data_IF_051074878640
#
_entry.id   IF_051074878640
#
_cell.length_a   1.000
_cell.length_b   1.000
_cell.length_c   1.000
_cell.angle_alpha   90.00
_cell.angle_beta   90.00
_cell.angle_gamma   90.00
#
_symmetry.space_group_name_H-M   'P 1'
#
loop_
_entity.id
_entity.type
_entity.pdbx_description
1 polymer ?
#
# COMPACT_ATOMS: atom_id res chain seq x y z
N UNK A 1 10.15 14.08 -15.25
CA UNK A 1 11.22 13.16 -15.15
C UNK A 1 10.42 12.07 -15.89
N UNK A 2 11.30 11.23 -16.55
CA UNK A 2 10.88 10.47 -17.57
C UNK A 2 10.98 9.28 -16.81
N UNK A 3 9.76 7.85 -17.08
CA UNK A 3 9.75 6.98 -16.33
C UNK A 3 10.84 6.43 -15.96
N UNK A 4 11.41 5.49 -14.96
CA UNK A 4 12.49 4.67 -14.36
C UNK A 4 12.28 3.59 -15.35
N UNK A 5 13.54 2.40 -15.95
CA UNK A 5 13.31 1.07 -17.01
C UNK A 5 12.64 0.34 -15.59
N UNK A 6 12.88 0.33 -14.52
CA UNK A 6 11.55 -1.01 -13.37
C UNK A 6 10.30 -0.25 -13.97
N UNK A 7 9.91 0.75 -14.02
CA UNK A 7 8.94 1.56 -13.89
C UNK A 7 8.02 0.79 -15.47
N UNK A 8 8.59 1.10 -16.17
CA UNK A 8 8.45 1.08 -17.46
C UNK A 8 8.43 -0.74 -17.89
N UNK A 9 9.57 -1.67 -17.12
CA UNK A 9 8.98 -3.23 -17.16
C UNK A 9 7.48 -3.48 -16.26
N UNK A 10 7.44 -3.09 -15.16
CA UNK A 10 6.12 -3.46 -14.46
C UNK A 10 4.97 -3.08 -15.39
N UNK A 11 5.30 -1.55 -15.99
CA UNK A 11 4.07 -1.48 -16.64
C UNK A 11 3.58 -2.40 -18.02
N UNK A 12 4.74 -2.74 -18.76
CA UNK A 12 4.52 -3.77 -19.22
C UNK A 12 4.12 -5.55 -19.28
N UNK A 13 4.27 -5.51 -17.77
CA UNK A 13 4.01 -7.29 -17.08
C UNK A 13 2.64 -6.81 -16.79
N UNK A 14 2.18 -5.27 -16.27
CA UNK A 14 0.71 -5.54 -16.16
C UNK A 14 -0.12 -5.01 -17.21
N UNK A 15 0.28 -4.57 -17.88
CA UNK A 15 -0.62 -4.54 -19.75
C UNK A 15 -0.47 -6.02 -19.99
N UNK A 16 0.57 -6.97 -19.96
CA UNK A 16 0.18 -8.31 -20.20
C UNK A 16 -0.83 -8.77 -19.51
N UNK A 17 -1.21 -8.39 -18.13
CA UNK A 17 -2.09 -8.94 -17.15
C UNK A 17 -3.56 -8.23 -17.18
N UNK A 18 -3.34 -7.09 -17.53
CA UNK A 18 -4.70 -6.16 -17.22
C UNK A 18 -4.80 -5.58 -18.94
N UNK A 19 -5.03 -6.94 -19.92
CA UNK A 19 -6.29 -6.74 -21.15
C UNK A 19 -7.66 -6.76 -20.91
N UNK A 20 -8.64 -6.34 -20.46
CA UNK A 20 -9.51 -6.34 -20.04
C UNK A 20 -10.63 -7.21 -20.80
N UNK A 21 -11.52 -7.37 -19.64
CA UNK A 21 -12.31 -8.95 -20.31
C UNK A 21 -12.69 -8.90 -21.39
N UNK A 22 -11.88 -10.51 -21.70
CA UNK A 22 -12.27 -10.93 -23.07
C UNK A 22 -13.36 -11.97 -23.20
N UNK A 23 -14.33 -11.87 -22.38
CA UNK A 23 -15.28 -13.33 -22.60
C UNK A 23 -16.34 -12.33 -22.17
N UNK A 24 -17.90 -13.14 -22.85
CA UNK A 24 -18.71 -12.47 -22.61
C UNK A 24 -19.13 -12.15 -20.99
N UNK A 25 -18.73 -13.22 -20.33
CA UNK A 25 -18.98 -13.36 -19.02
C UNK A 25 -18.08 -12.26 -18.16
N UNK A 26 -17.17 -11.98 -18.63
CA UNK A 26 -15.83 -10.70 -17.86
C UNK A 26 -16.71 -9.45 -18.60
N UNK A 27 -17.11 -9.10 -19.72
CA UNK A 27 -17.52 -8.00 -20.51
C UNK A 27 -19.20 -7.50 -19.40
N UNK A 28 -19.99 -8.74 -19.19
CA UNK A 28 -21.14 -8.94 -18.84
C UNK A 28 -20.84 -8.44 -17.29
N UNK A 29 -19.97 -8.73 -16.22
CA UNK A 29 -19.42 -8.31 -14.94
C UNK A 29 -19.73 -6.78 -15.16
N UNK A 30 -17.83 -6.93 -16.18
CA UNK A 30 -17.54 -4.96 -16.56
C UNK A 30 -18.61 -4.12 -16.48
N UNK A 31 -20.00 -4.77 -17.44
CA UNK A 31 -21.20 -3.54 -17.96
C UNK A 31 -21.83 -3.79 -16.87
N UNK A 32 -22.37 -4.78 -15.64
CA UNK A 32 -22.70 -4.17 -14.48
C UNK A 32 -22.00 -3.40 -13.27
N UNK A 33 -20.98 -3.01 -13.37
CA UNK A 33 -20.14 -2.36 -12.52
C UNK A 33 -20.35 -0.67 -13.24
N UNK A 34 -20.62 -1.04 -14.14
CA UNK A 34 -21.02 0.71 -15.13
C UNK A 34 -22.60 0.86 -14.32
N UNK A 35 -23.66 0.11 -14.55
CA UNK A 35 -24.61 0.11 -14.34
C UNK A 35 -24.87 0.44 -12.60
N UNK A 36 -24.42 -0.12 -11.82
CA UNK A 36 -24.61 -0.66 -10.62
C UNK A 36 -24.23 0.85 -9.51
N UNK A 37 -23.54 1.80 -9.98
CA UNK A 37 -22.91 2.97 -9.19
C UNK A 37 -22.96 4.41 -10.31
N UNK A 38 -22.93 4.08 -11.24
CA UNK A 38 -22.59 4.85 -12.36
C UNK A 38 -22.23 6.14 -12.30
N UNK A 39 -20.78 5.83 -11.31
CA UNK A 39 -19.38 6.32 -11.41
C UNK A 39 -18.00 5.99 -11.66
N UNK A 40 -18.28 4.86 -12.69
CA UNK A 40 -17.21 4.40 -12.93
C UNK A 40 -16.83 5.00 -14.45
N UNK A 41 -17.79 5.54 -15.36
CA UNK A 41 -18.00 6.32 -16.70
C UNK A 41 -19.21 7.14 -16.66
N UNK A 42 -19.57 8.09 -17.15
CA UNK A 42 -20.49 8.76 -17.36
C UNK A 42 -20.84 7.77 -18.64
N UNK A 43 -22.16 6.96 -18.55
CA UNK A 43 -22.42 5.89 -19.64
C UNK A 43 -23.28 6.99 -20.48
N UNK A 44 -23.99 6.71 -21.43
CA UNK A 44 -24.86 7.18 -22.25
C UNK A 44 -25.99 7.60 -21.74
N UNK A 45 -26.46 6.90 -20.33
CA UNK A 45 -27.56 7.23 -19.89
C UNK A 45 -27.31 7.54 -18.28
N UNK A 46 -26.56 8.87 -17.49
CA UNK A 46 -26.88 9.03 -16.08
C UNK A 46 -28.27 9.02 -15.55
N UNK A 47 -27.78 8.17 -14.26
CA UNK A 47 -29.18 8.69 -13.35
C UNK A 47 -29.77 9.82 -13.31
N UNK A 48 -30.81 9.89 -13.21
CA UNK A 48 -31.62 11.30 -13.36
C UNK A 48 -31.54 12.56 -12.71
N UNK A 49 -31.12 12.55 -11.27
CA UNK A 49 -30.71 13.19 -10.57
C UNK A 49 -29.23 13.72 -10.80
N UNK A 50 -28.37 13.09 -11.43
CA UNK A 50 -26.98 13.17 -12.28
C UNK A 50 -27.09 13.74 -13.59
N UNK A 51 -28.26 13.42 -14.11
CA UNK A 51 -28.63 14.16 -15.29
C UNK A 51 -28.89 15.87 -15.55
N UNK A 52 -29.77 16.00 -14.44
CA UNK A 52 -30.64 17.16 -14.26
C UNK A 52 -29.31 18.26 -13.94
N UNK A 53 -28.37 17.84 -12.41
CA UNK A 53 -27.33 18.08 -12.40
C UNK A 53 -26.35 19.00 -13.34
N UNK A 54 -26.01 17.72 -14.20
CA UNK A 54 -25.60 18.11 -15.29
C UNK A 54 -26.15 19.17 -16.56
N UNK A 55 -27.29 19.21 -16.58
CA UNK A 55 -27.90 20.50 -17.16
C UNK A 55 -28.18 21.78 -16.75
N UNK A 56 -28.16 21.75 -15.35
CA UNK A 56 -28.07 22.64 -14.26
C UNK A 56 -26.29 23.49 -14.81
N UNK A 57 -25.63 22.71 -14.31
CA UNK A 57 -24.02 22.90 -14.69
C UNK A 57 -23.76 23.59 -15.77
N UNK A 58 -24.40 23.00 -17.02
CA UNK A 58 -23.98 23.36 -19.00
C UNK A 58 -24.73 24.83 -18.69
N UNK A 59 -25.41 24.92 -17.96
CA UNK A 59 -26.96 26.12 -17.99
C UNK A 59 -26.01 27.16 -17.41
N UNK A 60 -25.06 26.91 -16.28
CA UNK A 60 -24.24 28.19 -15.39
C UNK A 60 -23.38 28.05 -15.83
N UNK A 61 -22.79 27.66 -16.79
CA UNK A 61 -21.24 27.92 -17.59
C UNK A 61 -21.08 27.95 -18.33
N UNK A 62 -22.38 27.80 -19.12
CA UNK A 62 -21.77 28.39 -20.84
C UNK A 62 -21.57 29.66 -21.13
N UNK A 63 -21.94 30.94 -20.38
CA UNK A 63 -21.72 32.23 -20.10
C UNK A 63 -20.28 32.58 -20.09
N UNK A 64 -19.39 31.82 -19.47
CA UNK A 64 -17.97 31.40 -18.73
C UNK A 64 -17.22 31.03 -20.10
N UNK A 65 -17.87 29.72 -20.74
CA UNK A 65 -17.17 29.01 -21.27
C UNK A 65 -17.03 29.49 -22.65
N UNK A 66 -18.36 29.60 -23.26
CA UNK A 66 -18.79 29.85 -24.82
C UNK A 66 -17.86 29.40 -25.49
N UNK A 67 -18.20 28.04 -25.28
CA UNK A 67 -17.65 27.18 -26.69
C UNK A 67 -18.88 27.07 -27.70
N UNK A 68 -17.53 27.44 -28.76
CA UNK A 68 -17.81 27.55 -30.46
C UNK A 68 -18.10 26.23 -31.19
N UNK A 69 -18.59 25.66 -32.04
CA UNK A 69 -18.45 24.39 -32.99
C UNK A 69 -18.77 23.35 -32.48
N UNK A 70 -18.92 22.06 -32.73
CA UNK A 70 -19.36 20.43 -32.18
C UNK A 70 -18.03 20.20 -31.32
N UNK A 71 -17.18 20.99 -31.96
CA UNK A 71 -15.55 20.18 -31.13
C UNK A 71 -15.81 20.45 -29.58
N UNK A 72 -15.71 22.21 -29.83
CA UNK A 72 -15.93 22.98 -28.35
C UNK A 72 -16.75 22.07 -27.61
N UNK A 73 -18.39 22.45 -27.92
CA UNK A 73 -19.67 21.86 -27.86
C UNK A 73 -19.27 20.64 -26.46
N UNK A 74 -18.57 19.68 -27.97
CA UNK A 74 -18.30 18.13 -27.26
C UNK A 74 -17.39 18.28 -25.86
N UNK A 75 -16.34 18.91 -26.16
CA UNK A 75 -15.41 19.09 -24.70
C UNK A 75 -16.22 20.02 -23.43
N UNK A 76 -17.44 20.77 -23.89
CA UNK A 76 -17.48 21.22 -22.75
C UNK A 76 -18.69 20.96 -22.12
N UNK A 77 -19.33 19.64 -22.47
CA UNK A 77 -20.42 18.93 -22.75
C UNK A 77 -19.97 17.55 -20.97
N UNK A 78 -18.29 17.43 -21.75
CA UNK A 78 -17.86 16.12 -21.26
C UNK A 78 -17.35 16.96 -19.99
N UNK A 79 -16.84 18.34 -19.87
CA UNK A 79 -16.18 18.74 -18.96
C UNK A 79 -17.27 19.41 -17.70
N UNK A 80 -18.60 19.33 -17.75
CA UNK A 80 -19.79 19.99 -17.35
C UNK A 80 -19.87 18.24 -16.85
N UNK A 81 -19.97 17.18 -17.46
CA UNK A 81 -20.67 16.20 -17.04
C UNK A 81 -19.24 15.44 -15.87
N UNK A 82 -18.08 15.54 -15.79
CA UNK A 82 -17.09 14.84 -14.85
C UNK A 82 -17.13 16.25 -13.87
N UNK A 83 -17.28 17.29 -13.92
CA UNK A 83 -17.36 18.15 -12.68
C UNK A 83 -18.35 17.10 -12.13
N UNK A 84 -19.91 17.28 -12.24
CA UNK A 84 -21.14 16.05 -11.65
C UNK A 84 -20.87 15.25 -10.99
N UNK A 85 -19.68 14.36 -11.93
CA UNK A 85 -19.54 12.64 -11.25
C UNK A 85 -18.84 13.44 -10.21
N UNK A 86 -17.53 14.16 -10.43
CA UNK A 86 -16.23 14.29 -9.28
C UNK A 86 -17.54 14.27 -8.16
N UNK A 87 -18.59 15.85 -7.91
CA UNK A 87 -19.19 15.85 -6.84
C UNK A 87 -20.26 15.04 -6.72
N UNK A 88 -20.52 13.91 -7.43
CA UNK A 88 -21.39 12.92 -6.27
C UNK A 88 -20.11 11.92 -6.05
N UNK A 89 -19.09 11.65 -6.60
CA UNK A 89 -18.05 10.63 -5.80
C UNK A 89 -17.44 11.63 -4.13
N UNK A 90 -17.62 12.87 -4.05
CA UNK A 90 -17.03 13.51 -2.88
C UNK A 90 -18.12 13.26 -1.89
N UNK A 91 -19.26 13.82 -2.07
CA UNK A 91 -20.58 13.29 -1.90
C UNK A 91 -20.78 12.20 -1.05
N UNK A 92 -20.52 11.19 -1.57
CA UNK A 92 -20.48 9.77 -1.35
C UNK A 92 -19.38 9.38 -0.72
N UNK A 93 -18.19 9.76 -0.91
CA UNK A 93 -17.02 9.74 0.37
C UNK A 93 -17.28 10.39 1.69
N UNK A 94 -18.22 11.57 1.64
CA UNK A 94 -18.32 12.19 2.94
C UNK A 94 -19.16 11.16 3.63
N UNK A 95 -20.30 10.85 2.89
CA UNK A 95 -21.75 9.73 3.70
C UNK A 95 -20.89 8.79 4.02
N UNK A 96 -20.02 7.77 3.04
CA UNK A 96 -19.69 7.01 3.69
C UNK A 96 -18.66 7.07 5.15
N UNK A 97 -17.74 8.22 4.69
CA UNK A 97 -17.03 7.93 6.21
C UNK A 97 -18.12 8.51 7.27
N UNK A 98 -19.42 9.29 7.56
CA UNK A 98 -19.81 9.83 8.37
C UNK A 98 -20.63 8.10 9.01
N UNK A 99 -21.10 7.08 7.96
CA UNK A 99 -21.87 6.11 8.03
C UNK A 99 -20.61 4.85 8.85
N UNK A 100 -19.29 5.26 8.23
CA UNK A 100 -18.34 4.00 9.32
C UNK A 100 -17.95 5.00 10.25
N UNK A 101 -17.98 6.27 11.00
CA UNK A 101 -17.68 6.43 11.88
C UNK A 101 -18.56 6.64 13.30
N UNK A 102 -20.35 6.57 12.53
CA UNK A 102 -21.36 6.27 13.57
C UNK A 102 -21.14 4.88 13.72
N UNK A 103 -20.99 3.99 13.20
CA UNK A 103 -20.73 2.34 13.31
C UNK A 103 -19.34 2.23 13.93
N UNK A 104 -18.32 3.48 13.90
CA UNK A 104 -17.42 2.54 14.73
C UNK A 104 -17.61 3.10 16.10
N UNK A 105 -18.63 4.16 16.50
CA UNK A 105 -18.90 4.79 17.79
C UNK A 105 -19.87 3.64 18.16
N UNK A 106 -20.46 2.78 17.56
CA UNK A 106 -21.95 2.06 17.90
C UNK A 106 -21.16 0.71 18.45
N UNK A 107 -19.80 0.11 17.86
CA UNK A 107 -19.43 -1.46 17.27
C UNK A 107 -18.25 -1.06 17.35
N UNK A 108 -17.45 -0.51 17.89
CA UNK A 108 -15.57 -0.67 17.30
C UNK A 108 -15.40 -2.21 18.04
N UNK A 109 -15.52 -2.34 19.24
CA UNK A 109 -15.29 -4.03 20.17
C UNK A 109 -15.55 -5.02 19.23
N UNK A 110 -16.88 -5.01 18.99
CA UNK A 110 -17.48 -5.92 18.18
C UNK A 110 -16.73 -6.19 16.65
N UNK A 111 -17.05 -5.62 15.63
CA UNK A 111 -16.31 -5.57 14.27
C UNK A 111 -14.80 -6.01 14.61
N UNK A 112 -14.18 -5.44 15.90
CA UNK A 112 -12.72 -5.52 16.10
C UNK A 112 -11.98 -7.40 16.40
N UNK A 113 -13.62 -7.25 17.37
CA UNK A 113 -13.38 -8.88 17.58
C UNK A 113 -13.75 -9.97 16.53
N UNK A 114 -14.35 -9.69 15.69
CA UNK A 114 -14.85 -10.68 14.27
C UNK A 114 -14.15 -10.63 13.43
N UNK A 115 -13.19 -9.43 13.55
CA UNK A 115 -12.29 -9.49 12.12
C UNK A 115 -10.70 -10.55 12.47
N UNK A 116 -10.61 -10.15 14.32
CA UNK A 116 -9.88 -11.16 14.70
C UNK A 116 -10.42 -12.74 15.14
N UNK A 117 -11.43 -13.07 14.97
CA UNK A 117 -12.05 -13.99 15.09
C UNK A 117 -11.32 -15.17 13.11
N UNK A 118 -11.86 -14.23 12.60
CA UNK A 118 -11.50 -14.60 10.87
C UNK A 118 -10.26 -15.06 10.73
N UNK A 119 -9.19 -14.17 11.51
CA UNK A 119 -7.68 -14.15 11.10
C UNK A 119 -7.91 -15.42 12.21
N UNK A 120 -8.01 -16.01 13.20
CA UNK A 120 -7.98 -16.96 13.88
C UNK A 120 -8.40 -18.43 13.79
N UNK A 121 -9.25 -17.91 12.50
CA UNK A 121 -9.76 -19.60 12.17
C UNK A 121 -7.99 -20.31 11.40
N UNK A 122 -7.34 -19.58 10.81
CA UNK A 122 -6.09 -19.87 10.04
C UNK A 122 -5.12 -20.62 11.17
N UNK A 123 -5.25 -20.38 12.39
CA UNK A 123 -4.48 -20.48 13.91
C UNK A 123 -3.89 -22.00 13.53
N UNK A 124 -4.68 -22.87 13.94
CA UNK A 124 -4.53 -24.06 13.87
C UNK A 124 -3.39 -24.66 12.39
N UNK A 125 -3.23 -24.21 11.39
CA UNK A 125 -2.68 -24.40 10.19
C UNK A 125 -1.54 -23.56 10.18
N UNK A 126 -1.28 -22.44 10.45
CA UNK A 126 -0.18 -21.87 10.01
C UNK A 126 0.03 -20.74 11.76
N UNK A 127 0.19 -20.90 12.28
CA UNK A 127 0.14 -20.55 13.80
C UNK A 127 1.18 -19.65 14.07
N UNK A 128 2.80 -20.16 13.03
CA UNK A 128 3.80 -19.03 13.29
C UNK A 128 3.59 -17.78 12.15
N UNK A 129 2.39 -17.46 11.73
CA UNK A 129 1.82 -16.15 11.13
C UNK A 129 0.94 -15.70 11.79
N UNK A 130 -0.44 -16.69 12.02
CA UNK A 130 -1.21 -15.82 12.53
C UNK A 130 -1.20 -15.18 14.18
N UNK A 131 -0.47 -16.06 14.82
CA UNK A 131 -0.35 -15.55 16.55
C UNK A 131 0.59 -14.48 16.05
N UNK A 132 1.52 -13.96 15.71
CA UNK A 132 2.53 -12.67 15.83
C UNK A 132 1.68 -11.40 14.97
N UNK A 133 0.39 -11.99 14.46
CA UNK A 133 -0.38 -10.93 14.06
C UNK A 133 -1.75 -10.80 15.12
N UNK A 134 -1.93 -11.49 15.82
CA UNK A 134 -2.61 -11.45 16.74
C UNK A 134 -2.00 -10.27 17.74
N UNK A 135 -0.77 -10.97 18.13
CA UNK A 135 0.15 -9.99 19.02
C UNK A 135 0.37 -8.98 18.91
N UNK A 136 -0.16 -7.98 17.69
CA UNK A 136 -0.15 -6.75 16.91
C UNK A 136 -1.22 -5.89 17.49
N UNK A 137 -2.60 -6.47 18.20
CA UNK A 137 -3.58 -5.87 18.11
C UNK A 137 -4.10 -6.35 19.60
N UNK A 138 -5.27 -5.20 20.52
CA UNK A 138 -5.72 -5.26 21.81
C UNK A 138 -6.61 -6.63 21.26
N UNK A 139 -7.36 -6.21 20.48
CA UNK A 139 -8.52 -7.56 20.46
C UNK A 139 -7.97 -8.84 20.37
N UNK A 140 -6.92 -8.85 19.18
CA UNK A 140 -6.24 -9.89 19.10
C UNK A 140 -5.46 -10.68 20.51
N UNK A 141 -5.03 -10.02 21.55
CA UNK A 141 -4.18 -10.50 22.50
C UNK A 141 -5.15 -10.71 23.43
N UNK A 142 -6.55 -9.90 23.55
CA UNK A 142 -7.84 -10.33 24.50
C UNK A 142 -8.21 -11.99 23.93
N UNK A 143 -8.78 -11.62 22.77
CA UNK A 143 -8.93 -13.04 22.37
C UNK A 143 -7.85 -14.74 22.84
N UNK A 144 -6.62 -14.16 22.80
CA UNK A 144 -5.37 -14.82 23.07
C UNK A 144 -5.80 -15.32 24.55
N UNK A 145 -5.62 -14.19 25.26
CA UNK A 145 -6.12 -14.98 26.33
C UNK A 145 -7.44 -15.18 27.19
N UNK A 146 -8.04 -15.17 26.32
CA UNK A 146 -9.61 -15.84 26.68
C UNK A 146 -9.10 -17.48 26.14
N UNK A 147 -8.82 -17.68 24.93
CA UNK A 147 -7.96 -19.17 24.60
C UNK A 147 -7.30 -19.72 25.45
N UNK A 148 -6.23 -18.82 26.20
CA UNK A 148 -5.61 -19.54 27.66
C UNK A 148 -6.08 -19.57 28.55
N UNK A 149 -7.54 -18.98 28.71
CA UNK A 149 -8.43 -19.36 30.27
C UNK A 149 -9.03 -20.75 30.08
N UNK A 150 -9.47 -20.91 28.70
CA UNK A 150 -9.85 -22.16 27.57
C UNK A 150 -8.88 -23.69 27.84
N UNK A 151 -7.45 -23.00 28.30
CA UNK A 151 -6.55 -24.13 28.56
C UNK A 151 -6.46 -24.71 30.35
N UNK A 152 -6.13 -23.62 30.60
CA UNK A 152 -5.91 -23.24 32.06
C UNK A 152 -7.58 -23.96 32.62
N UNK A 153 -8.83 -23.49 32.30
CA UNK A 153 -9.84 -24.48 32.76
C UNK A 153 -9.85 -26.59 32.37
N UNK A 154 -8.81 -26.44 31.14
CA UNK A 154 -8.91 -27.91 30.85
C UNK A 154 -7.61 -28.90 31.61
N UNK A 155 -6.76 -28.37 31.82
CA UNK A 155 -5.76 -28.25 32.94
C UNK A 155 -6.19 -28.81 34.30
N UNK A 156 -7.01 -28.00 34.59
CA UNK A 156 -7.90 -28.41 36.21
C UNK A 156 -8.77 -29.24 36.19
N UNK A 157 -9.51 -29.63 35.06
CA UNK A 157 -10.44 -30.62 35.01
C UNK A 157 -10.09 -31.90 34.82
N UNK A 158 -8.88 -31.75 34.07
CA UNK A 158 -7.97 -33.24 33.50
C UNK A 158 -7.06 -33.30 34.53
N UNK A 159 -6.90 -32.57 35.41
CA UNK A 159 -5.45 -32.71 36.42
C UNK A 159 -4.20 -32.90 35.88
N UNK A 160 -3.72 -31.73 34.33
CA UNK A 160 -2.53 -32.61 33.64
C UNK A 160 -3.06 -32.19 32.27
N UNK A 161 -2.34 -32.32 31.33
CA UNK A 161 -2.16 -32.33 29.77
C UNK A 161 -3.21 -33.23 29.08
N UNK A 162 -4.06 -32.72 27.90
CA UNK A 162 -4.14 -33.69 27.14
C UNK A 162 -3.92 -33.25 25.30
N UNK A 163 -3.33 -34.12 24.98
CA UNK A 163 -3.02 -34.25 23.19
C UNK A 163 -3.59 -32.90 22.81
N UNK A 164 -5.02 -33.00 22.90
CA UNK A 164 -5.99 -31.71 21.79
C UNK A 164 -5.26 -29.93 22.84
N UNK A 165 -5.18 -30.11 24.07
CA UNK A 165 -4.99 -28.94 24.57
C UNK A 165 -3.51 -28.45 24.90
N UNK A 166 -2.67 -29.76 24.82
CA UNK A 166 -1.35 -29.41 24.25
C UNK A 166 -0.80 -28.44 22.62
N UNK A 167 -1.94 -29.36 22.01
CA UNK A 167 -2.19 -28.62 20.79
C UNK A 167 -2.26 -26.95 20.16
N UNK A 168 -3.36 -27.27 21.25
CA UNK A 168 -4.09 -25.56 20.84
C UNK A 168 -3.24 -24.69 21.88
N UNK A 169 -2.66 -25.01 23.20
CA UNK A 169 -1.33 -24.27 23.68
C UNK A 169 0.11 -23.93 23.08
N UNK A 170 0.17 -25.08 22.00
CA UNK A 170 1.81 -24.91 21.13
C UNK A 170 1.11 -23.69 19.66
N UNK A 171 -0.28 -24.01 19.29
CA UNK A 171 -1.03 -22.96 18.24
C UNK A 171 -1.06 -21.21 19.07
N UNK A 172 -1.33 -21.35 20.11
CA UNK A 172 -1.81 -20.50 21.19
C UNK A 172 -0.06 -19.49 21.09
N UNK A 173 0.89 -20.29 21.13
CA UNK A 173 2.29 -19.89 21.16
C UNK A 173 3.28 -19.64 20.25
N UNK A 174 2.07 -19.65 18.83
CA UNK A 174 2.99 -19.57 17.52
C UNK A 174 3.77 -20.41 17.31
N UNK A 175 4.11 -21.59 17.53
CA UNK A 175 4.75 -23.38 16.97
C UNK A 175 4.18 -23.55 16.08
N UNK A 176 5.30 -23.61 14.93
CA UNK A 176 4.77 -24.45 13.48
C UNK A 176 4.70 -26.09 14.26
N UNK A 177 3.58 -26.55 13.50
CA UNK A 177 3.66 -28.13 13.63
C UNK A 177 5.03 -28.80 13.29
N UNK A 178 5.44 -28.10 12.41
CA UNK A 178 7.24 -28.64 12.45
C UNK A 178 8.35 -28.97 13.97
N UNK A 179 7.79 -27.48 14.89
CA UNK A 179 8.28 -26.99 15.55
C UNK A 179 7.94 -27.81 16.92
N UNK A 180 6.76 -28.53 17.12
CA UNK A 180 6.19 -29.40 17.97
C UNK A 180 6.28 -31.01 18.08
N UNK A 181 7.51 -31.27 17.03
CA UNK A 181 7.76 -33.40 17.09
C UNK A 181 8.47 -32.88 18.17
N UNK A 182 8.41 -33.78 18.92
CA UNK A 182 9.12 -34.38 20.45
C UNK A 182 9.40 -33.34 21.85
N UNK A 183 8.39 -32.52 21.36
CA UNK A 183 8.73 -31.15 22.29
C UNK A 183 6.56 -31.54 23.54
N UNK A 184 6.33 -32.44 23.64
CA UNK A 184 5.08 -33.23 24.34
C UNK A 184 5.40 -33.18 25.79
N UNK A 185 4.06 -32.98 26.50
CA UNK A 185 4.50 -32.65 28.36
C UNK A 185 4.94 -33.93 28.46
N UNK A 186 4.48 -35.35 27.69
CA UNK A 186 4.74 -37.06 28.22
C UNK A 186 6.43 -37.23 27.33
N UNK A 187 7.18 -35.91 26.76
CA UNK A 187 8.45 -35.97 26.32
C UNK A 187 9.27 -35.54 27.23
N UNK A 188 8.49 -34.92 28.26
CA UNK A 188 9.34 -34.46 29.06
C UNK A 188 9.16 -34.53 30.65
N UNK A 189 10.13 -34.27 31.72
CA UNK A 189 9.81 -34.78 33.21
C UNK A 189 8.56 -35.27 33.96
N UNK A 190 8.39 -36.41 34.05
CA UNK A 190 7.27 -37.25 34.70
C UNK A 190 6.30 -35.75 35.44
N UNK A 191 6.53 -34.68 36.25
CA UNK A 191 6.17 -33.82 37.29
C UNK A 191 5.89 -32.48 36.23
N UNK A 192 6.46 -32.75 34.99
CA UNK A 192 6.00 -31.53 34.22
C UNK A 192 4.42 -31.55 33.28
N UNK A 193 3.92 -33.57 33.63
CA UNK A 193 2.72 -33.97 32.85
C UNK A 193 1.65 -33.35 33.97
N UNK A 194 1.73 -33.15 35.80
CA UNK A 194 0.75 -32.64 36.10
C UNK A 194 0.10 -31.34 36.08
N UNK A 195 -0.83 -30.77 36.58
CA UNK A 195 -1.56 -29.51 36.12
C UNK A 195 -0.79 -28.07 36.73
N UNK A 196 0.18 -28.69 37.76
CA UNK A 196 1.02 -27.47 38.18
C UNK A 196 1.74 -26.75 37.19
N UNK A 197 2.79 -27.46 36.73
CA UNK A 197 3.56 -26.59 35.92
C UNK A 197 2.81 -25.70 34.78
N UNK A 198 1.50 -26.96 34.03
CA UNK A 198 1.11 -26.48 33.36
C UNK A 198 0.35 -25.15 33.47
N UNK A 199 -0.72 -24.81 34.89
CA UNK A 199 -0.78 -23.57 35.11
C UNK A 199 0.13 -22.29 35.28
N UNK A 200 1.10 -22.67 35.66
CA UNK A 200 1.95 -22.11 36.15
C UNK A 200 2.40 -20.77 34.64
N UNK A 201 2.85 -22.24 33.37
CA UNK A 201 3.07 -21.90 32.04
C UNK A 201 2.00 -21.12 31.87
N UNK A 202 0.80 -20.85 31.74
CA UNK A 202 -0.36 -20.55 31.26
C UNK A 202 -0.56 -19.02 32.13
N UNK A 203 -0.24 -18.96 33.61
CA UNK A 203 -0.17 -17.67 34.30
C UNK A 203 0.81 -16.76 34.05
N UNK A 204 2.13 -17.29 33.73
CA UNK A 204 3.31 -16.28 32.88
C UNK A 204 2.66 -15.79 31.77
N UNK A 205 2.14 -16.40 31.05
CA UNK A 205 1.50 -15.94 29.55
C UNK A 205 0.98 -15.10 29.47
N UNK A 206 -0.40 -15.30 30.13
CA UNK A 206 -1.46 -14.65 30.52
C UNK A 206 -0.82 -12.96 30.84
N UNK A 207 0.18 -12.92 31.96
CA UNK A 207 0.09 -12.14 32.45
C UNK A 207 1.21 -11.18 31.53
N UNK A 208 2.39 -11.88 30.74
CA UNK A 208 2.66 -11.22 30.09
C UNK A 208 1.93 -10.30 28.72
N UNK A 209 0.76 -11.34 28.40
CA UNK A 209 0.22 -10.58 27.52
C UNK A 209 -0.75 -9.67 28.13
N UNK A 210 -1.57 -9.48 29.51
CA UNK A 210 -1.92 -7.97 30.14
C UNK A 210 -0.53 -7.25 30.31
N UNK A 211 0.30 -7.61 30.56
CA UNK A 211 1.37 -6.58 30.39
C UNK A 211 1.48 -5.91 28.83
N UNK A 212 1.31 -6.40 27.59
CA UNK A 212 1.60 -5.80 26.61
C UNK A 212 0.32 -5.06 26.00
N UNK A 213 -0.68 -5.24 26.93
CA UNK A 213 -2.07 -4.93 26.39
C UNK A 213 -1.90 -3.51 27.21
N UNK A 214 -1.24 -3.09 28.50
CA UNK A 214 -1.03 -2.20 29.01
C UNK A 214 0.15 -1.27 29.03
N UNK A 215 1.03 -1.75 27.73
CA UNK A 215 2.06 -0.85 27.83
C UNK A 215 2.42 -0.25 26.46
N UNK A 216 1.08 -0.25 25.36
CA UNK A 216 0.73 0.04 24.16
C UNK A 216 -0.69 -0.07 23.49
N UNK A 217 -0.82 -1.05 23.58
CA UNK A 217 -2.28 -1.60 22.91
C UNK A 217 -3.35 -1.27 23.34
N UNK A 218 -3.43 -0.85 24.34
CA UNK A 218 -4.83 -0.22 24.89
C UNK A 218 -4.60 1.34 24.43
N UNK A 219 -3.86 1.44 24.33
CA UNK A 219 -3.57 3.61 24.25
C UNK A 219 -3.49 3.58 22.49
N UNK A 220 -2.87 2.75 21.87
CA UNK A 220 -3.30 2.59 20.49
C UNK A 220 -4.65 2.13 19.62
N UNK A 221 -5.56 1.01 20.52
CA UNK A 221 -6.70 0.59 19.88
C UNK A 221 -7.43 1.94 20.53
N UNK A 222 -7.54 2.60 21.50
CA UNK A 222 -8.05 3.95 21.98
C UNK A 222 -8.01 4.90 20.87
N UNK A 223 -6.88 5.46 20.40
CA UNK A 223 -6.43 6.41 19.21
C UNK A 223 -7.26 5.89 17.83
N UNK A 224 -7.47 4.70 17.75
CA UNK A 224 -7.48 4.24 16.50
C UNK A 224 -9.00 4.11 16.73
N UNK A 225 -9.58 3.90 17.81
CA UNK A 225 -10.95 4.15 17.36
C UNK A 225 -11.44 5.43 17.75
N UNK A 226 -10.92 6.29 18.64
CA UNK A 226 -11.10 7.81 18.65
C UNK A 226 -11.22 8.12 16.86
N UNK A 227 -9.91 8.00 16.31
CA UNK A 227 -9.92 8.12 14.72
C UNK A 227 -10.98 8.10 13.91
N UNK A 228 -11.49 6.38 13.78
CA UNK A 228 -12.44 6.11 13.50
C UNK A 228 -13.56 7.03 13.95
N UNK A 229 -14.22 6.83 14.89
CA UNK A 229 -15.67 7.63 15.48
C UNK A 229 -15.66 9.44 14.83
N UNK A 230 -14.54 9.88 14.26
CA UNK A 230 -14.09 10.94 13.65
C UNK A 230 -13.94 10.85 12.25
N UNK A 231 -14.37 9.86 11.16
CA UNK A 231 -14.14 9.65 10.04
C UNK A 231 -12.75 9.67 9.95
N UNK A 232 -11.75 9.56 10.40
CA UNK A 232 -10.43 9.29 10.26
C UNK A 232 -9.45 8.24 10.62
N UNK A 233 -8.62 8.26 9.77
CA UNK A 233 -7.79 6.55 10.22
C UNK A 233 -7.38 5.75 9.30
N UNK A 234 -6.17 5.19 9.07
CA UNK A 234 -5.50 4.23 8.30
C UNK A 234 -6.15 2.98 8.00
N UNK A 235 -7.31 2.61 8.83
CA UNK A 235 -8.44 1.72 8.32
C UNK A 235 -9.67 1.97 7.42
N UNK A 236 -9.97 3.29 7.78
CA UNK A 236 -11.03 3.67 6.61
C UNK A 236 -10.72 3.82 5.59
N UNK A 237 -9.66 4.93 5.30
CA UNK A 237 -9.31 5.00 3.71
C UNK A 237 -8.89 3.56 3.20
N UNK A 238 -8.26 2.66 3.67
CA UNK A 238 -8.57 1.28 3.00
C UNK A 238 -9.13 0.63 2.87
N UNK A 239 -10.76 0.96 3.33
CA UNK A 239 -12.16 0.55 2.98
C UNK A 239 -12.44 0.16 1.61
N UNK A 240 -12.54 -1.11 1.11
CA UNK A 240 -12.46 -1.10 -0.41
C UNK A 240 -13.52 -0.34 -1.22
N UNK A 241 -14.52 0.13 -0.58
CA UNK A 241 -15.85 1.34 -1.30
C UNK A 241 -14.83 2.55 -1.60
N UNK A 242 -14.35 2.84 -0.09
CA UNK A 242 -13.86 4.48 -0.45
C UNK A 242 -12.68 4.03 -1.09
N UNK A 243 -11.72 3.47 -1.32
CA UNK A 243 -11.02 3.49 -2.63
C UNK A 243 -11.32 3.31 -4.01
N UNK A 244 -12.47 2.81 -4.13
CA UNK A 244 -13.12 2.70 -5.42
C UNK A 244 -13.48 4.05 -5.89
N UNK A 245 -14.26 4.91 -4.43
CA UNK A 245 -14.50 6.31 -5.00
C UNK A 245 -13.37 7.19 -5.17
N UNK A 246 -12.28 7.03 -4.33
CA UNK A 246 -10.72 8.24 -5.10
C UNK A 246 -10.74 7.78 -5.91
N UNK A 247 -10.83 6.40 -6.43
CA UNK A 247 -10.40 6.04 -7.88
C UNK A 247 -11.06 6.89 -8.75
N UNK A 248 -12.50 7.25 -8.42
CA UNK A 248 -13.26 7.70 -9.71
C UNK A 248 -13.17 9.28 -9.43
N UNK A 249 -12.64 9.41 -8.07
CA UNK A 249 -12.62 10.87 -7.85
C UNK A 249 -11.70 11.50 -8.52
N UNK A 250 -10.07 10.57 -8.92
CA UNK A 250 -8.67 11.08 -9.53
C UNK A 250 -9.54 10.61 -10.95
N UNK A 251 -9.69 9.70 -11.45
CA UNK A 251 -9.64 10.00 -12.86
C UNK A 251 -10.96 10.59 -13.71
N UNK A 252 -12.08 11.09 -12.73
CA UNK A 252 -12.94 12.15 -12.76
C UNK A 252 -11.97 13.78 -12.83
N UNK A 253 -10.80 13.94 -11.85
CA UNK A 253 -10.41 15.18 -11.89
C UNK A 253 -9.44 15.36 -12.89
N UNK A 254 -8.79 13.94 -13.58
CA UNK A 254 -7.97 14.04 -14.63
C UNK A 254 -8.78 14.04 -16.05
N UNK A 255 -9.79 13.32 -15.92
CA UNK A 255 -10.73 14.04 -17.34
C UNK A 255 -11.35 15.65 -17.18
N UNK A 256 -11.39 16.05 -16.00
CA UNK A 256 -11.84 17.46 -16.22
C UNK A 256 -10.90 18.43 -16.58
N UNK A 257 -9.47 18.25 -15.88
CA UNK A 257 -8.47 18.81 -16.24
C UNK A 257 -8.23 18.97 -18.08
N UNK A 258 -7.90 17.53 -18.97
CA UNK A 258 -8.19 17.38 -19.95
C UNK A 258 -9.03 17.97 -21.09
N UNK A 259 -10.62 17.89 -20.41
CA UNK A 259 -11.06 18.95 -21.17
C UNK A 259 -11.33 20.04 -21.41
N UNK A 260 -10.92 21.05 -19.72
CA UNK A 260 -9.92 22.55 -20.37
C UNK A 260 -9.43 22.46 -20.63
N UNK A 261 -7.89 21.49 -20.68
CA UNK A 261 -6.87 21.46 -21.66
C UNK A 261 -6.90 21.78 -22.98
N UNK A 262 -7.77 21.02 -23.63
CA UNK A 262 -8.62 20.47 -24.79
C UNK A 262 -9.54 21.97 -25.62
N UNK A 263 -9.91 22.56 -24.58
CA UNK A 263 -11.42 23.21 -24.93
C UNK A 263 -10.24 24.43 -24.92
N UNK A 264 -9.60 24.76 -24.04
CA UNK A 264 -8.71 26.62 -24.32
C UNK A 264 -7.84 26.16 -25.24
N UNK A 265 -7.53 24.80 -25.96
CA UNK A 265 -6.62 25.11 -26.68
C UNK A 265 -7.30 25.44 -28.36
N UNK A 266 -8.64 24.88 -28.89
CA UNK A 266 -9.65 24.96 -29.48
C UNK A 266 -9.88 26.38 -29.34
N UNK A 267 -10.10 26.94 -28.28
CA UNK A 267 -10.42 28.73 -28.51
C UNK A 267 -9.14 29.27 -29.06
N UNK A 268 -7.82 28.95 -28.37
CA UNK A 268 -6.83 29.42 -28.42
C UNK A 268 -6.66 29.38 -30.40
N UNK A 269 -6.71 28.45 -31.54
CA UNK A 269 -6.95 28.35 -32.30
C UNK A 269 -8.28 29.03 -33.05
N UNK A 270 -8.96 29.08 -32.85
CA UNK A 270 -10.20 29.82 -33.70
C UNK A 270 -10.10 31.29 -33.19
N UNK A 271 -9.16 31.82 -32.17
CA UNK A 271 -9.26 33.28 -32.09
C UNK A 271 -7.73 33.26 -32.90
N UNK A 272 -6.69 32.75 -33.52
CA UNK A 272 -6.04 32.80 -34.11
C UNK A 272 -6.44 32.91 -35.67
N UNK A 273 -7.25 32.00 -36.23
CA UNK A 273 -7.68 32.15 -37.22
C UNK A 273 -8.83 32.97 -37.29
N UNK A 274 -9.13 34.01 -36.54
CA UNK A 274 -9.87 34.95 -36.47
C UNK A 274 -9.36 36.34 -36.23
N UNK A 275 -7.86 36.59 -35.39
CA UNK A 275 -7.44 37.61 -35.86
C UNK A 275 -7.22 38.39 -37.20
N UNK A 276 -7.29 39.76 -37.88
CA UNK A 276 -6.97 39.87 -39.24
C UNK A 276 -5.60 39.69 -39.41
N UNK A 277 -5.49 39.37 -40.89
CA UNK A 277 -4.45 39.12 -41.65
C UNK A 277 -3.96 40.82 -41.61
N UNK A 278 -3.27 41.14 -40.69
CA UNK A 278 -2.06 42.34 -40.75
C UNK A 278 -1.64 42.74 -40.59
N UNK A 279 -1.02 41.17 -40.80
CA UNK A 279 0.51 40.93 -40.14
C UNK A 279 1.10 40.63 -41.98
N UNK A 280 0.41 40.17 -42.77
CA UNK A 280 0.51 40.11 -44.51
C UNK A 280 0.63 40.84 -45.41
N UNK A 281 0.24 42.14 -44.62
CA UNK A 281 0.12 43.39 -45.45
C UNK A 281 1.06 44.06 -45.27
N UNK A 282 2.28 43.96 -44.64
CA UNK A 282 3.16 44.70 -44.79
C UNK A 282 4.29 44.47 -45.56
N UNK A 283 4.49 44.81 -46.84
CA UNK A 283 5.14 44.79 -47.89
C UNK A 283 6.89 44.70 -47.12
N UNK A 284 7.72 43.40 -47.75
CA UNK A 284 9.12 43.52 -46.81
C UNK A 284 9.72 45.19 -47.42
N UNK A 285 10.44 45.82 -46.55
CA UNK A 285 11.46 46.76 -47.24
C UNK A 285 12.47 46.23 -47.68
N UNK A 286 12.59 46.12 -48.86
CA UNK A 286 13.78 46.03 -49.93
C UNK A 286 14.79 46.51 -49.02
N UNK A 287 16.44 45.92 -49.22
CA UNK A 287 17.79 46.04 -48.28
C UNK A 287 17.86 47.14 -48.75
N UNK A 288 18.35 48.71 -48.00
CA UNK A 288 19.05 48.45 -48.62
C UNK A 288 20.36 48.77 -47.91
N UNK A 289 21.46 49.36 -48.48
CA UNK A 289 23.31 48.40 -48.09
C UNK A 289 23.74 49.36 -46.40
N UNK A 290 24.04 48.17 -46.23
CA UNK A 290 24.28 48.71 -44.32
C UNK A 290 25.79 49.05 -44.76
N UNK A 291 26.36 50.46 -44.61
CA UNK A 291 27.41 50.88 -44.20
C UNK A 291 28.46 50.19 -43.41
N UNK A 292 29.85 50.20 -44.28
CA UNK A 292 31.43 49.50 -43.84
C UNK A 292 31.77 49.68 -42.04
N UNK A 293 31.59 48.89 -41.19
CA UNK A 293 31.93 49.52 -39.57
C UNK A 293 33.86 49.35 -39.95
N UNK A 294 34.35 50.73 -39.52
CA UNK A 294 35.72 50.71 -38.93
C UNK A 294 36.47 49.73 -38.25
N UNK A 295 37.97 49.04 -38.61
CA UNK A 295 38.98 48.28 -37.71
C UNK A 295 38.86 47.75 -36.44
N UNK A 296 38.28 46.66 -36.11
CA UNK A 296 39.01 46.54 -34.82
C UNK A 296 39.86 46.05 -34.34
N UNK A 297 41.29 45.83 -33.11
CA UNK A 297 42.15 45.52 -32.86
C UNK A 297 42.33 44.39 -32.44
N UNK A 298 43.66 43.31 -33.21
CA UNK A 298 44.02 41.96 -33.30
C UNK A 298 44.04 41.85 -31.77
N UNK A 299 43.07 40.13 -30.90
CA UNK A 299 43.96 39.24 -30.18
C UNK A 299 43.86 38.37 -30.20
N UNK A 300 44.91 37.68 -29.90
CA UNK A 300 45.74 36.58 -30.44
C UNK A 300 45.36 34.80 -29.96
N UNK A 301 45.53 34.05 -31.00
CA UNK A 301 44.52 32.78 -31.02
C UNK A 301 44.44 32.03 -29.62
N UNK A 302 43.95 31.35 -29.59
CA UNK A 302 43.75 30.32 -28.35
C UNK A 302 44.04 28.89 -28.62
N UNK A 303 44.76 28.03 -28.89
CA UNK A 303 44.92 26.53 -29.34
C UNK A 303 43.65 25.68 -29.18
N UNK A 304 43.24 24.49 -30.25
CA UNK A 304 42.38 23.94 -30.56
C UNK A 304 42.39 22.66 -29.79
N UNK A 305 41.57 22.13 -29.44
CA UNK A 305 41.45 20.63 -28.85
C UNK A 305 41.62 19.15 -29.92
N UNK A 306 42.33 18.28 -29.85
CA UNK A 306 42.84 17.40 -30.49
C UNK A 306 42.29 15.86 -30.12
N UNK A 307 41.57 15.20 -31.19
CA UNK A 307 40.88 14.03 -31.41
C UNK A 307 41.91 12.86 -30.20
N UNK A 308 40.38 11.85 -29.87
CA UNK A 308 40.85 10.81 -29.08
C UNK A 308 41.74 9.44 -30.12
N UNK A 309 42.86 8.96 -29.73
CA UNK A 309 43.21 7.22 -30.61
C UNK A 309 42.35 6.09 -29.89
N UNK A 310 42.75 5.45 -30.85
CA UNK A 310 41.73 4.10 -30.65
C UNK A 310 42.43 2.85 -30.37
N UNK A 311 41.77 1.63 -29.69
CA UNK A 311 42.18 0.76 -29.16
C UNK A 311 43.18 -0.06 -29.84
N UNK A 312 44.23 -0.69 -28.52
CA UNK A 312 44.98 -2.12 -28.70
C UNK A 312 45.11 -2.83 -27.61
N UNK A 313 44.53 -4.00 -27.29
CA UNK A 313 44.84 -5.16 -26.23
C UNK A 313 45.50 -6.16 -26.95
N UNK A 314 46.72 -6.76 -26.73
CA UNK A 314 46.23 -7.32 -24.95
C UNK A 314 48.18 -7.47 -24.68
N UNK A 315 48.22 -7.71 -23.30
CA UNK A 315 50.04 -8.72 -22.86
C UNK A 315 49.86 -8.51 -21.57
N UNK A 316 50.39 -9.48 -20.76
CA UNK A 316 51.78 -9.39 -19.49
C UNK A 316 50.54 -9.70 -18.30
N UNK A 317 51.29 -11.02 -17.66
CA UNK A 317 51.22 -11.49 -16.83
C UNK A 317 51.17 -10.79 -15.50
N UNK A 318 50.99 -10.63 -13.70
CA UNK A 318 51.95 -10.89 -13.15
C UNK A 318 51.16 -11.06 -11.48
N UNK A 319 50.96 -12.41 -10.71
CA UNK A 319 50.91 -12.57 -9.70
C UNK A 319 50.53 -11.71 -8.64
N UNK A 320 49.13 -11.98 -7.92
CA UNK A 320 48.51 -11.53 -6.96
C UNK A 320 49.01 -12.68 -5.32
N UNK A 321 49.36 -12.64 -4.51
CA UNK A 321 49.55 -13.24 -3.37
C UNK A 321 48.55 -13.90 -2.58
N UNK A 322 48.50 -15.06 -1.90
CA UNK A 322 47.09 -16.21 -1.48
C UNK A 322 47.44 -15.48 0.08
N UNK A 323 45.74 -15.10 0.32
CA UNK A 323 45.59 -15.64 1.93
C UNK A 323 44.52 -16.33 1.94
N UNK A 324 44.56 -16.89 3.31
CA UNK A 324 43.98 -18.49 3.95
C UNK A 324 42.65 -18.64 4.04
N UNK A 325 42.32 -19.41 3.89
CA UNK A 325 41.26 -20.00 4.28
C UNK A 325 40.80 -20.48 5.71
N UNK A 326 40.04 -20.13 5.93
CA UNK A 326 39.75 -20.55 7.99
C UNK A 326 38.77 -21.75 7.83
N UNK A 327 39.31 -23.13 8.48
CA UNK A 327 38.94 -24.18 9.11
C UNK A 327 37.01 -23.82 9.23
N UNK A 328 36.24 -25.30 8.78
CA UNK A 328 34.70 -25.22 9.50
C UNK A 328 34.63 -25.95 11.28
N UNK A 329 33.83 -24.86 12.19
CA UNK A 329 33.80 -25.27 13.42
C UNK A 329 33.09 -26.86 13.32
N UNK A 330 33.68 -27.76 14.21
CA UNK A 330 32.71 -28.81 14.70
C UNK A 330 31.55 -28.63 15.53
N UNK A 331 30.89 -29.61 14.93
CA UNK A 331 29.31 -29.76 15.62
C UNK A 331 28.93 -29.74 17.31
N UNK A 332 28.17 -28.24 17.30
CA UNK A 332 28.39 -28.30 19.02
C UNK A 332 26.87 -29.52 18.90
N UNK A 333 26.95 -29.76 20.43
CA UNK A 333 25.91 -30.83 20.78
C UNK A 333 24.91 -30.24 21.34
N UNK A 334 23.73 -30.76 21.43
CA UNK A 334 22.47 -30.45 21.57
C UNK A 334 22.49 -30.37 23.42
N UNK A 335 21.96 -29.09 24.18
CA UNK A 335 21.80 -28.85 25.28
C UNK A 335 20.69 -29.69 26.12
N UNK A 336 20.39 -30.50 26.88
CA UNK A 336 19.31 -31.24 27.48
C UNK A 336 18.22 -29.72 28.17
N UNK A 337 17.13 -30.36 27.06
CA UNK A 337 15.71 -29.64 27.33
C UNK A 337 15.96 -28.97 28.84
N UNK A 338 15.58 -27.55 29.01
CA UNK A 338 15.28 -27.48 30.42
C UNK A 338 13.47 -26.76 30.55
N UNK A 339 13.17 -26.90 31.87
CA UNK A 339 11.86 -26.75 32.20
C UNK A 339 10.78 -25.85 31.01
N UNK A 340 9.62 -26.70 31.06
CA UNK A 340 8.68 -25.90 30.15
C UNK A 340 9.00 -23.96 29.63
N UNK A 341 8.84 -23.55 31.35
CA UNK A 341 8.42 -21.82 32.07
C UNK A 341 10.11 -21.65 31.25
N UNK A 342 11.68 -22.49 30.88
CA UNK A 342 12.34 -21.58 30.30
C UNK A 342 12.78 -21.64 28.29
N UNK A 343 11.66 -22.42 28.45
CA UNK A 343 12.01 -22.80 26.32
C UNK A 343 11.30 -22.33 26.32
N UNK A 344 10.06 -21.45 26.36
CA UNK A 344 8.93 -20.95 26.14
C UNK A 344 8.56 -19.42 26.26
N UNK A 345 9.42 -18.88 27.13
CA UNK A 345 9.09 -17.67 27.51
C UNK A 345 10.15 -16.37 26.47
N UNK A 346 10.89 -17.21 25.47
CA UNK A 346 11.17 -16.42 25.20
C UNK A 346 11.07 -16.33 23.62
N UNK A 347 9.39 -16.83 23.36
CA UNK A 347 8.38 -16.71 22.46
C UNK A 347 7.41 -15.78 22.37
N UNK A 348 6.90 -15.26 23.74
CA UNK A 348 6.24 -14.16 23.96
C UNK A 348 6.89 -12.86 24.26
N UNK A 349 8.30 -12.76 24.51
CA UNK A 349 8.75 -11.33 24.39
C UNK A 349 8.71 -10.87 22.64
N UNK A 350 8.82 -9.73 22.51
CA UNK A 350 9.15 -9.12 21.17
C UNK A 350 10.50 -9.07 21.16
N UNK A 351 11.22 -10.18 20.34
CA UNK A 351 12.60 -10.20 19.91
C UNK A 351 12.91 -8.92 19.40
N UNK A 352 14.00 -8.25 20.16
CA UNK A 352 14.15 -6.55 19.49
C UNK A 352 14.34 -7.05 17.92
N UNK A 353 13.28 -6.40 17.61
CA UNK A 353 13.44 -6.59 16.24
C UNK A 353 14.65 -6.37 15.05
N UNK A 354 15.54 -7.12 14.74
CA UNK A 354 16.48 -7.26 13.88
C UNK A 354 15.90 -6.61 12.70
N UNK A 355 16.99 -5.30 12.82
CA UNK A 355 16.55 -4.12 11.53
C UNK A 355 15.82 -4.88 10.48
N UNK A 356 14.72 -4.00 10.86
CA UNK A 356 13.66 -4.72 8.65
C UNK A 356 14.49 -4.98 7.83
N UNK A 357 13.77 -5.39 6.96
CA UNK A 357 14.97 -5.59 5.26
C UNK A 357 15.43 -4.11 4.74
N UNK A 358 14.63 -3.39 5.53
CA UNK A 358 14.97 -1.84 4.48
C UNK A 358 15.96 -1.18 5.56
N UNK A 359 16.05 -1.40 6.90
CA UNK A 359 17.31 -1.28 7.77
C UNK A 359 18.74 -1.43 7.27
N UNK A 360 18.51 -3.03 7.19
CA UNK A 360 19.53 -3.81 6.91
C UNK A 360 20.32 -2.77 5.95
N UNK A 361 18.94 -2.89 4.56
CA UNK A 361 19.69 -2.37 3.31
C UNK A 361 20.22 -1.04 3.43
N UNK A 362 19.65 -0.31 4.47
CA UNK A 362 20.12 1.03 4.91
C UNK A 362 21.63 1.03 5.23
N UNK A 363 21.39 0.20 6.44
CA UNK A 363 22.58 0.51 6.90
C UNK A 363 24.20 -0.35 6.02
N UNK A 364 23.94 -1.20 5.49
CA UNK A 364 24.59 -1.54 4.40
C UNK A 364 25.27 -0.97 3.16
N UNK A 365 24.12 0.17 3.03
CA UNK A 365 24.84 1.35 2.61
C UNK A 365 25.49 2.72 2.98
N UNK A 366 25.21 2.44 3.97
CA UNK A 366 26.23 3.29 4.96
C UNK A 366 27.84 2.81 5.06
N UNK A 367 27.26 1.57 5.32
CA UNK A 367 29.00 1.13 5.76
C UNK A 367 29.39 1.07 4.13
N UNK A 368 28.73 1.39 3.44
CA UNK A 368 30.03 1.52 2.01
C UNK A 368 29.78 2.92 1.07
N UNK A 369 29.73 3.91 2.38
CA UNK A 369 30.05 5.26 2.28
C UNK A 369 30.95 5.93 3.22
N UNK A 370 31.44 4.64 4.38
CA UNK A 370 32.18 5.15 4.75
C UNK A 370 33.91 4.07 4.76
#
# INVERSE_FOLDING_TARGET
>A
MPATPSQTIANRLNALKSTGPRTEQGKARSSRNATSHGLSRLGATPPSAMADAIADRKEQWLASYRPEGPAQDWLFERLCAESVRLDSCERRLIALRAELADRAAEAWDDDRAALVAEQADALSRRPEVVQPRLLQTRHGVLWLIGRWDEVADSLRRCEGWRPDTWDLAMDLLGASKAARVGSGPWDLHPEDAGPGPGLELVRSVVEALRARLASHLDDRDARARSDAELGLGLGLDDAPPIRLLERYARDARLQISRCLDGLRRLQAEAEAARAPDQARSNPAPSPSPTPVPPPRPVRAPAPRPTAPPAAVAPGGADAFPAEAHPEPPAPRATPAAGPLSSTLRDRLSPSPSGPNRRARRAALAASRRS
#
